data_IF_650718404814
#
_entry.id   IF_650718404814
#
_cell.length_a   1.000
_cell.length_b   1.000
_cell.length_c   1.000
_cell.angle_alpha   90.00
_cell.angle_beta   90.00
_cell.angle_gamma   90.00
#
_symmetry.space_group_name_H-M   'P 1'
#
loop_
_entity.id
_entity.type
_entity.pdbx_description
1 polymer ?
#
# COMPACT_ATOMS: atom_id res chain seq x y z
N UNK A 1 36.64 16.96 -38.91
CA UNK A 1 36.66 18.11 -37.98
C UNK A 1 34.92 17.15 -37.37
N UNK A 2 35.01 17.13 -35.93
CA UNK A 2 34.43 18.26 -34.85
C UNK A 2 33.54 19.34 -35.01
N UNK A 3 32.59 18.92 -34.32
CA UNK A 3 32.39 19.30 -33.11
C UNK A 3 30.76 18.99 -32.94
N UNK A 4 29.55 18.23 -32.37
CA UNK A 4 28.98 18.73 -30.93
C UNK A 4 28.88 17.68 -29.79
N UNK A 5 28.75 18.27 -28.58
CA UNK A 5 29.22 17.50 -27.72
C UNK A 5 27.68 17.63 -26.54
N UNK A 6 27.47 16.39 -26.57
CA UNK A 6 26.79 15.65 -25.42
C UNK A 6 27.13 16.67 -24.45
N UNK A 7 25.66 17.07 -23.93
CA UNK A 7 25.95 17.81 -22.36
C UNK A 7 25.29 17.19 -21.67
N UNK A 8 24.23 15.87 -22.17
CA UNK A 8 23.72 14.89 -20.76
C UNK A 8 24.12 13.60 -20.39
N UNK A 9 25.37 13.54 -20.68
CA UNK A 9 26.34 12.55 -20.52
C UNK A 9 26.99 12.32 -18.90
N UNK A 10 27.42 13.75 -18.53
CA UNK A 10 28.37 13.85 -17.77
C UNK A 10 27.25 14.41 -15.67
N UNK A 11 26.08 13.83 -15.99
CA UNK A 11 24.91 13.69 -14.56
C UNK A 11 24.82 12.25 -14.45
N UNK A 12 25.49 11.27 -15.10
CA UNK A 12 24.43 9.61 -14.89
C UNK A 12 25.83 9.10 -14.00
N UNK A 13 26.69 9.69 -13.99
CA UNK A 13 28.29 8.45 -13.73
C UNK A 13 29.12 8.69 -12.61
N UNK A 14 28.39 9.75 -11.86
CA UNK A 14 28.92 10.25 -10.13
C UNK A 14 28.53 9.31 -9.28
N UNK A 15 27.91 8.65 -9.54
CA UNK A 15 27.23 7.95 -7.83
C UNK A 15 27.58 6.47 -8.04
N UNK A 16 28.41 5.61 -8.56
CA UNK A 16 29.44 4.63 -7.64
C UNK A 16 29.98 5.05 -6.68
N UNK A 17 30.27 4.27 -5.24
CA UNK A 17 30.99 4.51 -4.96
C UNK A 17 31.18 4.86 -3.18
N UNK A 18 30.14 5.09 -2.70
CA UNK A 18 29.56 4.93 -1.17
C UNK A 18 28.69 4.29 -0.74
N UNK A 19 28.91 3.14 0.22
CA UNK A 19 27.71 2.72 0.76
C UNK A 19 27.19 4.07 1.74
N UNK A 20 25.51 3.78 1.22
CA UNK A 20 24.34 4.87 1.94
C UNK A 20 24.53 4.41 3.06
N UNK A 21 24.97 5.21 3.97
CA UNK A 21 24.92 4.50 5.94
C UNK A 21 23.11 4.65 6.06
N UNK A 22 23.14 3.40 5.93
CA UNK A 22 21.99 3.24 6.70
C UNK A 22 21.48 3.90 8.39
N UNK A 23 20.37 4.09 8.46
CA UNK A 23 20.23 4.18 10.36
C UNK A 23 19.99 3.13 11.23
N UNK A 24 21.32 2.88 11.88
CA UNK A 24 20.87 2.23 13.18
C UNK A 24 19.33 1.90 13.74
N UNK A 25 18.93 0.66 14.20
CA UNK A 25 17.34 0.79 14.21
C UNK A 25 16.84 1.56 15.77
N UNK A 26 17.83 2.33 16.71
CA UNK A 26 17.22 3.08 17.32
C UNK A 26 17.32 4.64 16.56
N UNK A 27 17.99 4.56 15.88
CA UNK A 27 17.94 6.47 15.33
C UNK A 27 17.34 6.25 13.85
N UNK A 28 16.24 5.64 13.37
CA UNK A 28 15.23 5.18 12.13
C UNK A 28 14.34 6.50 12.35
N UNK A 29 13.65 6.51 13.32
CA UNK A 29 12.73 7.40 13.72
C UNK A 29 12.99 9.34 13.04
N UNK A 30 14.01 9.66 13.63
CA UNK A 30 14.33 10.99 13.34
C UNK A 30 14.47 10.89 11.48
N UNK A 31 14.95 10.20 11.50
CA UNK A 31 15.53 9.88 9.16
C UNK A 31 14.08 9.75 8.57
N UNK A 32 13.33 8.94 9.41
CA UNK A 32 11.67 8.67 8.47
C UNK A 32 11.11 9.84 8.90
N UNK A 33 10.62 10.67 9.71
CA UNK A 33 10.08 11.70 9.96
C UNK A 33 10.65 12.80 8.80
N UNK A 34 12.08 13.06 9.09
CA UNK A 34 12.68 13.84 7.64
C UNK A 34 11.73 13.37 6.33
N UNK A 35 12.38 12.13 5.99
CA UNK A 35 11.71 11.65 4.52
C UNK A 35 10.55 11.64 4.48
N UNK A 36 9.28 11.51 5.52
CA UNK A 36 7.76 11.99 5.31
C UNK A 36 8.08 13.48 4.69
N UNK A 37 8.38 14.03 5.82
CA UNK A 37 8.02 15.71 5.41
C UNK A 37 8.63 16.27 4.49
N UNK A 38 9.93 15.74 3.53
CA UNK A 38 10.24 15.85 2.32
C UNK A 38 9.31 15.16 1.68
N UNK A 39 8.69 13.92 1.50
CA UNK A 39 7.84 13.84 0.60
C UNK A 39 6.72 14.29 0.45
N UNK A 40 5.97 14.47 1.93
CA UNK A 40 4.86 16.11 2.09
C UNK A 40 5.09 17.08 0.58
N UNK A 41 6.00 17.61 1.08
CA UNK A 41 6.40 19.01 0.58
C UNK A 41 6.86 19.04 -0.97
N UNK A 42 6.71 17.81 -1.43
CA UNK A 42 7.01 17.86 -2.72
C UNK A 42 5.74 18.73 -3.63
N UNK A 43 4.34 18.34 -2.92
CA UNK A 43 3.17 19.70 -3.67
C UNK A 43 2.05 18.94 -2.78
N UNK A 44 1.15 20.02 -3.45
CA UNK A 44 -0.07 20.09 -2.55
C UNK A 44 -1.10 18.86 -2.75
N UNK A 45 -0.72 17.89 -3.79
CA UNK A 45 -1.42 16.34 -3.42
C UNK A 45 -0.59 15.45 -3.28
N UNK A 46 0.62 15.78 -2.78
CA UNK A 46 1.35 14.84 -1.93
C UNK A 46 1.16 15.14 -0.67
N UNK A 47 1.16 16.34 -0.02
CA UNK A 47 0.96 16.96 1.36
C UNK A 47 -0.27 16.33 1.74
N UNK A 48 -1.24 16.59 0.83
CA UNK A 48 -2.69 15.74 1.10
C UNK A 48 -3.19 14.77 1.37
N UNK A 49 -2.28 13.62 0.48
CA UNK A 49 -2.22 12.31 1.05
C UNK A 49 -1.40 11.87 1.63
N UNK A 50 -0.33 12.89 2.43
CA UNK A 50 0.59 12.18 3.39
C UNK A 50 -0.46 12.89 4.73
N UNK A 51 -1.64 13.36 4.68
CA UNK A 51 -1.85 13.78 6.35
C UNK A 51 -3.53 13.61 6.32
N UNK A 52 -3.61 12.31 6.27
CA UNK A 52 -5.22 11.91 6.71
C UNK A 52 -6.05 12.47 8.28
N UNK A 53 -4.93 12.94 9.05
CA UNK A 53 -5.55 13.39 10.62
C UNK A 53 -5.98 14.77 10.19
N UNK A 54 -4.93 15.42 9.59
CA UNK A 54 -5.16 16.73 9.30
C UNK A 54 -6.39 16.84 8.08
N UNK A 55 -6.81 16.34 7.35
CA UNK A 55 -7.94 15.73 6.43
C UNK A 55 -9.40 15.92 7.38
N UNK A 56 -9.30 15.01 8.34
CA UNK A 56 -10.17 15.39 8.70
C UNK A 56 -10.89 15.85 10.14
N UNK A 57 -9.46 16.79 10.71
CA UNK A 57 -9.49 17.96 11.46
C UNK A 57 -10.24 19.13 10.51
N UNK A 58 -9.51 19.55 9.15
CA UNK A 58 -10.46 20.46 8.61
C UNK A 58 -11.69 20.35 7.76
N UNK A 59 -11.92 19.12 7.66
CA UNK A 59 -13.34 18.31 7.58
C UNK A 59 -14.02 18.42 8.68
N UNK A 60 -13.85 18.53 10.18
CA UNK A 60 -14.99 18.64 11.15
C UNK A 60 -14.68 20.37 11.58
N UNK A 61 -14.06 20.98 10.97
CA UNK A 61 -14.11 22.29 11.42
C UNK A 61 -14.85 22.92 10.51
N UNK A 62 -15.35 22.85 9.63
CA UNK A 62 -15.83 23.25 8.28
C UNK A 62 -17.37 23.78 9.45
N UNK A 63 -17.59 24.60 9.38
CA UNK A 63 -19.31 24.90 10.19
C UNK A 63 -20.45 25.19 9.22
N UNK A 64 -21.41 24.62 9.18
CA UNK A 64 -22.45 24.93 8.33
C UNK A 64 -22.75 23.78 7.24
N UNK A 65 -21.81 23.10 6.09
CA UNK A 65 -22.18 22.56 5.60
C UNK A 65 -21.36 20.84 6.34
N UNK A 66 -22.77 20.71 6.43
CA UNK A 66 -22.57 19.07 7.07
C UNK A 66 -22.86 18.33 5.48
N UNK A 67 -22.17 17.46 5.81
CA UNK A 67 -21.69 16.03 4.77
C UNK A 67 -23.12 15.24 4.92
N UNK A 68 -24.03 14.78 3.68
CA UNK A 68 -25.16 14.33 4.01
C UNK A 68 -24.92 12.94 5.01
N UNK A 69 -25.72 12.97 5.50
CA UNK A 69 -25.67 11.29 6.40
C UNK A 69 -25.80 9.71 5.33
N UNK A 70 -25.45 9.41 5.52
CA UNK A 70 -25.13 7.67 4.57
C UNK A 70 -25.19 6.68 5.72
N UNK A 71 -25.68 5.82 5.06
CA UNK A 71 -25.34 4.44 5.93
C UNK A 71 -24.11 4.02 6.48
N UNK A 72 -24.16 3.22 7.56
CA UNK A 72 -22.70 2.83 8.20
C UNK A 72 -22.12 1.45 7.63
N UNK A 73 -21.59 1.79 6.28
CA UNK A 73 -20.94 1.14 5.96
C UNK A 73 -19.37 0.78 6.23
N UNK A 74 -18.55 0.10 5.20
CA UNK A 74 -17.10 0.12 5.65
C UNK A 74 -16.39 0.66 4.68
N UNK A 75 -15.76 1.80 5.11
CA UNK A 75 -15.43 3.18 3.91
C UNK A 75 -13.45 2.76 4.19
N UNK A 76 -13.02 3.12 3.21
CA UNK A 76 -11.18 2.94 3.67
C UNK A 76 -10.64 4.10 3.98
N UNK A 77 -11.47 5.18 4.23
CA UNK A 77 -11.43 6.44 5.11
C UNK A 77 -9.64 7.03 4.64
N UNK A 78 -9.39 6.86 4.08
CA UNK A 78 -8.08 7.68 3.45
C UNK A 78 -7.86 7.06 1.63
N UNK A 79 -9.41 6.84 1.11
CA UNK A 79 -9.77 7.13 -0.57
C UNK A 79 -9.01 8.10 -1.08
N UNK A 80 -7.77 7.84 -2.12
CA UNK A 80 -7.37 8.77 -2.79
C UNK A 80 -6.97 7.96 -4.06
N UNK A 81 -6.64 9.14 -4.85
CA UNK A 81 -6.80 7.79 -6.46
C UNK A 81 -5.21 7.05 -6.20
N UNK A 82 -4.48 7.23 -5.57
CA UNK A 82 -2.91 6.50 -4.99
C UNK A 82 -3.59 4.94 -4.67
N UNK A 83 -4.73 4.75 -4.23
CA UNK A 83 -5.35 3.89 -3.62
C UNK A 83 -5.90 3.08 -4.97
N UNK A 84 -6.49 3.50 -5.89
CA UNK A 84 -6.97 2.96 -6.51
C UNK A 84 -6.22 1.93 -7.90
N UNK A 85 -6.18 0.60 -8.27
CA UNK A 85 -5.33 0.18 -9.18
C UNK A 85 -5.57 -1.23 -9.02
N UNK A 86 -4.73 -1.64 -10.26
CA UNK A 86 -4.70 -4.17 -10.15
C UNK A 86 -4.09 -4.12 -8.62
N UNK A 87 -4.73 -5.20 -8.52
CA UNK A 87 -4.17 -6.01 -7.43
C UNK A 87 -4.96 -7.57 -8.07
N UNK A 88 -3.71 -8.51 -7.77
CA UNK A 88 -4.11 -9.56 -8.07
C UNK A 88 -5.03 -10.21 -6.42
N UNK A 89 -5.93 -11.38 -7.09
CA UNK A 89 -6.34 -12.58 -6.32
C UNK A 89 -5.53 -13.53 -5.86
N UNK A 90 -5.63 -14.60 -4.52
CA UNK A 90 -4.95 -15.63 -4.43
C UNK A 90 -4.84 -16.81 -5.78
N UNK A 91 -5.64 -16.59 -6.84
CA UNK A 91 -5.62 -17.01 -7.80
C UNK A 91 -4.76 -16.82 -8.80
N UNK A 92 -3.95 -15.28 -9.01
CA UNK A 92 -3.36 -14.51 -9.70
C UNK A 92 -4.50 -14.01 -11.02
N UNK A 93 -6.08 -13.46 -10.76
CA UNK A 93 -6.79 -13.22 -11.29
C UNK A 93 -6.54 -11.24 -10.50
N UNK A 94 -6.08 -10.94 -11.77
CA UNK A 94 -6.09 -9.40 -11.56
C UNK A 94 -7.18 -8.23 -11.76
N UNK A 95 -7.76 -7.39 -10.65
CA UNK A 95 -8.41 -6.42 -10.92
C UNK A 95 -8.29 -5.37 -10.17
N UNK A 96 -9.29 -4.29 -10.34
CA UNK A 96 -9.11 -3.05 -9.61
C UNK A 96 -9.55 -2.46 -8.49
N UNK A 97 -8.86 -3.02 -7.48
CA UNK A 97 -9.33 -2.60 -5.94
C UNK A 97 -8.90 -1.60 -5.13
N UNK A 98 -9.40 -1.34 -4.02
CA UNK A 98 -8.82 -0.26 -3.00
C UNK A 98 -7.59 -0.34 -2.37
N UNK A 99 -6.70 0.07 -2.45
CA UNK A 99 -5.53 -0.41 -1.44
C UNK A 99 -5.26 0.64 -0.91
N UNK A 100 -4.47 0.18 0.05
CA UNK A 100 -4.28 0.70 1.60
C UNK A 100 -4.89 1.55 2.78
N UNK A 101 -5.90 0.17 3.24
CA UNK A 101 -7.18 0.15 3.91
C UNK A 101 -6.43 0.37 5.35
N UNK A 102 -5.32 0.79 5.91
CA UNK A 102 -5.13 1.42 6.87
C UNK A 102 -5.43 2.16 7.82
N UNK A 103 -6.53 2.84 7.01
CA UNK A 103 -7.65 4.30 8.00
C UNK A 103 -9.17 3.28 7.60
N UNK A 104 -9.44 1.85 7.35
CA UNK A 104 -10.49 1.54 7.13
C UNK A 104 -11.27 1.26 8.63
N UNK A 105 -12.60 1.72 7.83
CA UNK A 105 -13.67 1.72 9.47
C UNK A 105 -14.83 1.76 8.81
N UNK A 106 -15.92 1.64 9.55
CA UNK A 106 -17.28 1.68 9.23
C UNK A 106 -17.85 2.60 9.67
N UNK A 107 -18.04 3.51 8.53
CA UNK A 107 -18.15 5.14 8.58
C UNK A 107 -19.20 5.32 8.10
N UNK A 108 -19.85 6.82 7.52
CA UNK A 108 -20.33 7.62 6.29
C UNK A 108 -19.41 7.80 5.11
N UNK A 109 -20.07 7.05 3.84
CA UNK A 109 -19.53 6.77 3.02
C UNK A 109 -19.31 8.10 2.15
N UNK A 110 -20.06 9.15 2.54
CA UNK A 110 -19.30 10.80 2.21
C UNK A 110 -17.74 11.28 2.45
N UNK A 111 -17.53 10.40 3.49
CA UNK A 111 -16.07 10.18 3.58
C UNK A 111 -14.79 10.24 2.79
N UNK A 112 -15.70 9.40 1.86
CA UNK A 112 -14.32 8.31 1.14
C UNK A 112 -14.51 9.54 -0.64
N UNK A 113 -15.72 9.61 -0.91
CA UNK A 113 -15.90 10.54 -2.30
C UNK A 113 -14.91 12.20 -2.13
N UNK A 114 -15.40 12.43 -0.51
CA UNK A 114 -14.93 13.63 -0.45
C UNK A 114 -13.34 13.62 -0.26
N UNK A 115 -13.08 12.41 0.14
CA UNK A 115 -11.44 12.68 0.59
C UNK A 115 -10.89 12.35 -1.10
N UNK A 116 -11.81 11.45 -1.83
CA UNK A 116 -11.21 11.32 -3.08
C UNK A 116 -11.26 11.61 -4.53
N UNK A 117 -12.33 12.93 -4.21
CA UNK A 117 -12.59 14.36 -4.83
C UNK A 117 -11.58 15.57 -4.62
N UNK A 118 -11.02 15.76 -3.58
CA UNK A 118 -9.99 16.21 -2.94
C UNK A 118 -8.51 16.22 -3.59
N UNK A 119 -8.66 14.78 -3.44
CA UNK A 119 -7.51 13.97 -3.78
C UNK A 119 -7.23 13.92 -5.73
N UNK A 120 -8.33 14.11 -6.31
CA UNK A 120 -8.52 14.46 -8.13
C UNK A 120 -8.13 15.83 -8.28
N UNK A 121 -8.65 16.73 -7.78
CA UNK A 121 -8.51 18.34 -7.68
C UNK A 121 -7.26 18.33 -7.49
N UNK A 122 -6.76 18.06 -6.41
CA UNK A 122 -5.32 18.77 -6.22
C UNK A 122 -3.95 17.81 -6.66
N UNK A 123 -4.53 17.17 -7.46
CA UNK A 123 -3.63 15.75 -8.95
C UNK A 123 -3.73 16.93 -9.58
N UNK A 124 -5.16 17.09 -10.78
CA UNK A 124 -5.27 18.02 -11.47
C UNK A 124 -4.62 19.55 -11.48
N UNK A 125 -5.20 20.21 -10.09
CA UNK A 125 -4.13 21.17 -9.98
C UNK A 125 -2.64 20.90 -10.15
N UNK A 126 -2.04 19.79 -9.25
CA UNK A 126 -0.63 20.05 -9.65
C UNK A 126 -0.18 19.36 -10.84
N UNK A 127 -1.15 19.19 -12.26
CA UNK A 127 -0.61 18.68 -13.28
C UNK A 127 -0.84 20.24 -14.29
N UNK A 128 -1.03 21.16 -13.39
CA UNK A 128 -1.72 22.54 -14.63
C UNK A 128 -3.10 21.87 -15.30
N UNK A 129 -3.86 21.35 -14.99
CA UNK A 129 -5.06 21.53 -15.78
C UNK A 129 -5.92 22.26 -15.93
N UNK A 130 -6.76 22.56 -16.23
CA UNK A 130 -8.44 23.82 -16.31
C UNK A 130 -9.04 23.67 -15.30
N UNK A 131 -9.42 24.65 -14.85
CA UNK A 131 -10.43 24.17 -13.74
C UNK A 131 -11.92 23.36 -14.43
N UNK A 132 -12.29 23.75 -15.66
CA UNK A 132 -13.25 22.64 -16.32
C UNK A 132 -13.16 21.29 -16.36
N UNK A 133 -11.44 20.63 -16.40
CA UNK A 133 -10.99 19.48 -16.73
C UNK A 133 -11.43 18.81 -14.96
N UNK A 134 -10.89 19.54 -14.21
CA UNK A 134 -11.20 19.34 -12.65
C UNK A 134 -12.57 19.34 -12.44
N UNK A 135 -13.21 19.91 -12.79
CA UNK A 135 -15.09 19.85 -12.91
C UNK A 135 -15.45 18.56 -13.70
N UNK A 136 -15.03 18.47 -14.45
CA UNK A 136 -15.47 17.48 -15.04
C UNK A 136 -14.90 16.15 -14.58
N UNK A 137 -13.21 15.77 -14.07
CA UNK A 137 -13.40 14.33 -13.04
C UNK A 137 -13.76 14.38 -11.96
N UNK A 138 -14.56 15.48 -11.08
CA UNK A 138 -15.33 15.46 -10.01
C UNK A 138 -16.46 14.33 -10.30
N UNK A 139 -17.43 15.42 -11.45
CA UNK A 139 -18.64 14.65 -12.04
C UNK A 139 -18.58 13.50 -12.49
N UNK A 140 -17.61 13.22 -13.32
CA UNK A 140 -17.77 11.68 -13.84
C UNK A 140 -17.40 10.40 -12.53
N UNK A 141 -16.63 11.17 -11.71
CA UNK A 141 -16.36 10.23 -10.39
C UNK A 141 -17.35 10.53 -9.79
N UNK A 142 -18.57 11.05 -9.47
CA UNK A 142 -19.78 10.92 -9.01
C UNK A 142 -20.55 10.41 -9.27
N UNK A 143 -20.94 10.69 -10.55
CA UNK A 143 -21.98 9.69 -11.98
C UNK A 143 -21.03 8.26 -11.53
N UNK A 144 -19.87 7.86 -11.73
CA UNK A 144 -19.38 6.07 -11.53
C UNK A 144 -19.83 5.48 -10.42
N UNK A 145 -19.96 6.83 -9.37
CA UNK A 145 -20.65 6.19 -8.04
C UNK A 145 -21.97 5.70 -7.92
N UNK A 146 -22.78 6.75 -8.80
CA UNK A 146 -24.00 6.44 -8.69
C UNK A 146 -24.50 5.61 -9.75
N UNK A 147 -24.51 5.31 -10.92
CA UNK A 147 -24.44 4.61 -11.83
C UNK A 147 -23.63 2.91 -11.53
N UNK A 148 -23.08 2.97 -10.23
CA UNK A 148 -22.70 1.45 -9.44
C UNK A 148 -23.61 0.83 -8.82
N UNK A 149 -24.95 1.91 -8.38
CA UNK A 149 -26.13 1.50 -7.67
C UNK A 149 -27.48 1.42 -8.89
N UNK A 150 -26.96 1.27 -9.96
CA UNK A 150 -28.29 1.52 -11.21
C UNK A 150 -27.89 -0.06 -11.83
N UNK A 151 -27.03 -0.72 -11.75
CA UNK A 151 -27.15 -2.04 -12.59
C UNK A 151 -27.13 -3.00 -11.70
N UNK A 152 -27.30 -4.48 -11.99
CA UNK A 152 -27.37 -5.67 -11.36
C UNK A 152 -25.87 -5.98 -10.57
N UNK A 153 -25.72 -6.03 -9.31
CA UNK A 153 -24.58 -5.70 -9.03
C UNK A 153 -23.19 -6.77 -9.21
N UNK A 154 -23.63 -7.67 -10.41
CA UNK A 154 -22.50 -8.61 -10.85
C UNK A 154 -22.16 -8.43 -12.02
N UNK A 155 -22.86 -6.94 -13.00
CA UNK A 155 -22.03 -6.41 -14.31
C UNK A 155 -21.21 -5.77 -13.99
N UNK A 156 -19.72 -5.96 -14.47
CA UNK A 156 -18.73 -5.17 -14.41
C UNK A 156 -18.59 -4.46 -15.17
N UNK A 157 -18.89 -2.88 -15.42
CA UNK A 157 -18.42 -2.22 -16.21
C UNK A 157 -17.34 -2.34 -17.21
N UNK A 158 -17.76 -1.84 -18.64
CA UNK A 158 -17.06 -1.68 -19.74
C UNK A 158 -15.54 -0.99 -18.97
N UNK A 159 -14.40 -1.41 -18.80
CA UNK A 159 -13.01 -0.97 -18.66
C UNK A 159 -12.75 -0.05 -19.11
N UNK A 160 -12.31 1.65 -19.49
CA UNK A 160 -11.67 2.66 -20.44
C UNK A 160 -10.63 1.54 -20.95
N UNK A 161 -9.61 2.46 -22.26
CA UNK A 161 -8.52 1.60 -22.75
C UNK A 161 -7.17 1.63 -21.79
N UNK A 162 -6.86 2.42 -21.22
CA UNK A 162 -6.13 3.28 -20.47
C UNK A 162 -6.40 2.41 -19.24
N UNK A 163 -7.41 1.98 -18.44
CA UNK A 163 -7.65 0.89 -17.34
C UNK A 163 -6.63 -0.48 -17.86
N UNK A 164 -7.80 -0.46 -18.78
CA UNK A 164 -6.86 -1.89 -19.28
C UNK A 164 -5.46 -2.15 -19.65
N UNK A 165 -4.71 -0.99 -20.40
CA UNK A 165 -3.40 -1.13 -20.12
C UNK A 165 -2.69 -0.98 -19.11
N UNK A 166 -3.04 -0.13 -17.83
CA UNK A 166 -2.24 -0.20 -16.83
C UNK A 166 -2.53 -1.46 -15.80
N UNK A 167 -3.84 -1.91 -16.25
CA UNK A 167 -3.81 -3.88 -15.56
C UNK A 167 -2.63 -4.46 -16.53
N UNK A 168 -2.59 -4.51 -18.25
CA UNK A 168 -1.47 -5.39 -18.55
C UNK A 168 -0.22 -5.17 -17.56
N UNK A 169 0.13 -3.90 -17.79
CA UNK A 169 1.46 -3.08 -17.10
C UNK A 169 1.35 -4.04 -15.63
N UNK A 170 0.93 -4.31 -15.01
CA UNK A 170 0.55 -4.56 -13.92
C UNK A 170 1.02 -6.09 -14.02
N UNK A 171 -0.01 -7.18 -14.44
CA UNK A 171 0.70 -8.10 -14.59
C UNK A 171 2.08 -8.66 -15.28
N UNK A 172 2.96 -7.61 -16.35
CA UNK A 172 4.01 -7.69 -16.72
C UNK A 172 5.10 -7.53 -15.52
N UNK A 173 4.76 -6.51 -14.59
CA UNK A 173 5.59 -6.64 -13.39
C UNK A 173 5.45 -7.56 -12.23
N UNK A 174 4.84 -8.57 -12.63
CA UNK A 174 5.38 -10.19 -11.82
C UNK A 174 6.76 -10.09 -11.80
N UNK A 175 7.03 -10.35 -10.27
CA UNK A 175 8.10 -10.58 -9.17
C UNK A 175 9.08 -11.39 -10.23
N UNK A 176 8.83 -12.12 -11.18
CA UNK A 176 9.70 -12.55 -11.72
C UNK A 176 10.78 -12.53 -12.59
N UNK A 177 10.11 -10.60 -12.84
CA UNK A 177 11.27 -9.54 -13.12
C UNK A 177 12.31 -9.11 -11.79
N UNK A 178 11.73 -8.99 -10.94
CA UNK A 178 12.55 -8.37 -9.84
C UNK A 178 13.18 -9.14 -9.02
N UNK A 179 13.08 -9.86 -9.20
CA UNK A 179 13.84 -11.64 -8.66
C UNK A 179 14.89 -11.86 -9.65
N UNK A 180 15.14 -11.96 -10.76
CA UNK A 180 15.86 -12.55 -11.63
C UNK A 180 16.61 -11.79 -11.61
N UNK A 181 16.28 -10.08 -12.08
CA UNK A 181 17.24 -9.06 -12.40
C UNK A 181 18.24 -8.25 -11.33
N UNK A 182 17.86 -9.50 -10.17
CA UNK A 182 18.95 -8.31 -8.52
C UNK A 182 19.92 -9.84 -7.73
N UNK A 183 19.34 -11.06 -7.88
CA UNK A 183 19.72 -11.94 -7.01
C UNK A 183 21.00 -13.07 -8.18
N UNK A 184 21.68 -12.74 -8.06
CA UNK A 184 22.77 -13.20 -9.10
C UNK A 184 23.55 -14.06 -7.48
N UNK A 185 22.95 -14.35 -6.50
CA UNK A 185 23.88 -15.17 -5.32
C UNK A 185 23.27 -16.54 -5.85
N UNK A 186 23.66 -17.17 -4.80
CA UNK A 186 22.84 -19.05 -4.28
C UNK A 186 21.83 -18.99 -3.28
N UNK A 187 21.85 -18.00 -2.45
CA UNK A 187 20.64 -17.47 -1.72
C UNK A 187 20.32 -15.96 -1.91
N UNK A 188 18.64 -16.11 -2.15
CA UNK A 188 18.82 -14.88 -2.48
C UNK A 188 18.51 -14.17 -0.81
N UNK A 189 18.82 -12.30 -0.59
CA UNK A 189 18.75 -11.90 0.00
C UNK A 189 18.28 -10.23 -0.54
N UNK A 190 17.77 -9.78 0.64
CA UNK A 190 17.08 -8.06 0.54
C UNK A 190 18.15 -7.39 0.77
N UNK A 191 18.51 -6.42 -0.58
CA UNK A 191 19.68 -5.54 -0.46
C UNK A 191 19.15 -4.10 0.90
N UNK A 192 20.36 -4.19 1.64
CA UNK A 192 20.28 -2.77 2.46
C UNK A 192 20.51 -1.58 1.62
N UNK A 193 20.36 -0.52 2.02
CA UNK A 193 20.12 0.68 1.38
C UNK A 193 19.06 2.19 1.21
N UNK A 194 18.55 2.57 0.16
CA UNK A 194 17.94 3.66 0.04
C UNK A 194 16.14 3.00 0.45
N UNK A 195 15.94 1.81 0.39
CA UNK A 195 14.82 1.28 0.54
C UNK A 195 14.31 0.00 1.70
N UNK A 196 15.35 -0.45 2.37
CA UNK A 196 15.80 -1.68 3.22
C UNK A 196 17.00 -1.37 3.98
N UNK A 197 16.29 -1.33 5.83
CA UNK A 197 17.70 -0.96 6.69
C UNK A 197 17.74 -2.33 7.51
N UNK A 198 18.73 -2.32 7.91
CA UNK A 198 19.11 -3.56 8.77
C UNK A 198 17.84 -3.33 10.08
N UNK A 199 17.76 -4.77 10.22
CA UNK A 199 16.58 -4.95 11.24
C UNK A 199 17.55 -4.89 13.00
N UNK A 200 16.80 -4.41 13.91
CA UNK A 200 17.00 -4.70 15.62
C UNK A 200 17.41 -6.34 15.65
N UNK A 201 17.80 -6.87 16.90
CA UNK A 201 17.91 -8.44 17.08
C UNK A 201 16.68 -8.76 17.47
N UNK A 202 15.37 -7.69 17.98
CA UNK A 202 14.60 -8.06 18.50
C UNK A 202 13.31 -8.09 17.86
N UNK A 203 13.70 -7.14 16.59
CA UNK A 203 12.82 -7.42 15.29
C UNK A 203 12.85 -8.54 14.62
N UNK A 204 14.72 -8.92 14.47
CA UNK A 204 14.68 -10.53 13.69
C UNK A 204 14.30 -11.10 14.62
N UNK A 205 14.50 -11.51 15.98
CA UNK A 205 13.69 -12.73 15.93
C UNK A 205 12.15 -12.87 16.50
N UNK A 206 11.59 -11.33 16.20
CA UNK A 206 10.22 -11.47 16.67
C UNK A 206 9.59 -12.35 14.89
N UNK A 207 10.21 -11.26 14.16
CA UNK A 207 10.21 -11.67 12.57
C UNK A 207 9.82 -13.38 12.74
N UNK A 208 11.37 -13.86 13.22
CA UNK A 208 11.55 -15.72 12.95
C UNK A 208 10.60 -16.23 13.59
N UNK A 209 10.45 -15.76 14.66
CA UNK A 209 8.86 -16.48 15.76
C UNK A 209 7.93 -16.71 14.46
N UNK A 210 7.71 -15.33 14.12
CA UNK A 210 6.35 -15.23 13.45
C UNK A 210 6.23 -15.93 12.03
N UNK A 211 7.43 -15.94 11.37
CA UNK A 211 6.92 -16.64 10.18
C UNK A 211 7.26 -18.58 10.10
N UNK A 212 7.17 -19.01 11.65
CA UNK A 212 6.86 -20.34 11.47
C UNK A 212 5.62 -20.55 12.43
N UNK A 213 4.87 -19.53 12.77
CA UNK A 213 3.06 -19.94 12.82
C UNK A 213 2.48 -20.61 11.40
N UNK A 214 1.53 -21.25 12.22
CA UNK A 214 0.51 -21.80 11.19
C UNK A 214 -0.37 -20.90 10.30
N UNK A 215 -0.23 -19.50 10.41
CA UNK A 215 -0.76 -18.50 9.95
C UNK A 215 -0.55 -17.94 8.67
N UNK A 216 1.14 -17.71 9.52
CA UNK A 216 2.09 -17.33 7.78
C UNK A 216 1.91 -18.37 6.71
N UNK A 217 2.25 -19.35 7.19
CA UNK A 217 2.33 -20.89 6.33
C UNK A 217 1.05 -21.25 5.44
N UNK A 218 -0.27 -21.26 6.30
CA UNK A 218 -1.20 -21.41 5.60
C UNK A 218 -1.33 -19.31 4.64
N UNK A 219 -1.05 -18.75 4.71
CA UNK A 219 -1.06 -17.46 3.98
C UNK A 219 -0.18 -17.63 2.88
N UNK A 220 0.98 -17.91 3.37
CA UNK A 220 1.74 -17.91 2.17
C UNK A 220 1.81 -19.32 0.74
N UNK A 221 1.14 -20.14 1.72
CA UNK A 221 0.56 -21.56 0.33
C UNK A 221 -0.17 -21.41 0.26
N UNK A 222 -1.73 -20.47 0.47
CA UNK A 222 -2.62 -19.66 -0.58
C UNK A 222 -2.61 -19.88 -1.53
N UNK A 223 -1.06 -18.81 -1.98
CA UNK A 223 -0.91 -18.47 -3.33
C UNK A 223 -1.00 -18.97 -4.63
N UNK A 224 -1.31 -18.99 -5.27
CA UNK A 224 -0.75 -19.33 -6.64
C UNK A 224 -0.83 -20.66 -7.07
N UNK A 225 -1.72 -21.36 -6.16
CA UNK A 225 -1.77 -23.00 -6.61
C UNK A 225 -0.90 -23.99 -6.40
N UNK A 226 -0.02 -23.87 -5.20
CA UNK A 226 0.78 -24.05 -4.60
C UNK A 226 0.03 -25.15 -3.02
N UNK A 227 1.05 -26.36 -2.90
CA UNK A 227 0.39 -27.25 -1.85
C UNK A 227 0.08 -26.60 -0.99
N UNK A 228 -0.85 -26.95 0.03
CA UNK A 228 -1.18 -26.53 1.76
C UNK A 228 0.02 -27.48 1.93
N UNK A 229 0.54 -28.32 1.39
CA UNK A 229 1.83 -29.09 2.39
C UNK A 229 3.58 -28.80 1.66
N UNK A 230 3.44 -27.60 0.70
CA UNK A 230 4.98 -27.34 0.57
C UNK A 230 5.55 -26.48 1.50
N UNK A 231 6.85 -26.83 2.16
CA UNK A 231 7.74 -26.42 3.13
C UNK A 231 7.72 -24.89 2.69
N UNK A 232 8.00 -24.06 4.34
CA UNK A 232 7.95 -23.26 4.32
C UNK A 232 9.36 -22.35 5.14
N UNK A 233 10.17 -21.93 4.73
CA UNK A 233 11.15 -21.24 4.85
C UNK A 233 11.81 -19.62 5.10
N UNK A 234 12.17 -18.80 6.19
CA UNK A 234 12.35 -17.79 5.75
C UNK A 234 13.67 -17.84 5.52
N UNK A 235 14.06 -17.04 4.30
CA UNK A 235 15.31 -16.45 3.55
C UNK A 235 15.93 -15.45 4.41
N UNK A 236 15.34 -14.22 4.17
CA UNK A 236 15.73 -13.16 4.66
C UNK A 236 14.64 -11.83 5.38
N UNK A 237 14.79 -10.80 5.84
CA UNK A 237 14.04 -10.02 6.41
C UNK A 237 14.47 -8.65 6.38
N UNK A 238 14.25 -7.28 6.06
CA UNK A 238 14.72 -5.93 6.51
C UNK A 238 13.64 -5.01 6.77
N UNK A 239 13.74 -4.33 7.76
CA UNK A 239 13.27 -3.08 7.56
C UNK A 239 12.77 -2.32 6.63
N UNK A 240 11.56 -1.80 6.08
CA UNK A 240 10.92 -1.35 4.54
C UNK A 240 10.77 0.51 4.63
N UNK A 241 11.51 1.22 4.19
CA UNK A 241 11.19 2.60 3.95
C UNK A 241 10.44 2.35 2.62
N UNK A 242 8.81 2.69 3.11
CA UNK A 242 8.41 2.77 1.87
C UNK A 242 6.71 3.69 2.74
N UNK A 243 5.91 4.50 1.38
CA UNK A 243 4.95 4.99 1.78
C UNK A 243 4.80 6.73 1.77
N UNK A 244 4.36 7.07 2.73
CA UNK A 244 4.50 8.53 2.47
C UNK A 244 3.91 8.57 4.06
N UNK A 245 2.66 8.75 4.41
CA UNK A 245 1.84 8.67 5.76
C UNK A 245 2.38 7.70 6.42
N UNK A 246 2.49 6.49 6.01
CA UNK A 246 3.02 5.66 7.37
C UNK A 246 4.68 5.43 7.39
N UNK A 247 5.51 6.60 6.61
CA UNK A 247 6.77 6.65 7.28
C UNK A 247 6.95 7.15 8.89
N UNK A 248 7.62 6.18 9.10
CA UNK A 248 7.65 6.37 10.88
C UNK A 248 6.43 5.53 11.45
N UNK A 249 6.15 4.78 11.11
CA UNK A 249 5.52 3.35 11.63
C UNK A 249 6.38 2.12 11.25
N UNK A 250 6.18 1.38 11.70
CA UNK A 250 6.99 -0.01 11.34
C UNK A 250 6.10 -0.89 10.62
N UNK A 251 7.44 -0.91 9.19
CA UNK A 251 6.97 -1.88 8.72
C UNK A 251 8.47 -2.75 7.90
N UNK A 252 8.04 -3.98 7.42
CA UNK A 252 9.07 -5.06 7.30
C UNK A 252 8.66 -5.79 5.71
N UNK A 253 9.52 -6.14 4.99
CA UNK A 253 9.65 -7.05 4.20
C UNK A 253 10.30 -8.37 4.45
N UNK A 254 9.73 -9.16 4.07
CA UNK A 254 9.89 -10.52 4.64
C UNK A 254 10.27 -11.27 3.57
N UNK A 255 11.57 -11.93 3.16
CA UNK A 255 11.94 -13.13 1.76
C UNK A 255 11.92 -14.40 2.34
N UNK A 256 10.52 -15.45 1.75
CA UNK A 256 10.07 -16.08 2.43
C UNK A 256 10.33 -17.44 1.29
N UNK A 257 11.11 -18.82 1.06
CA UNK A 257 11.30 -19.55 0.29
C UNK A 257 9.72 -20.86 0.38
N UNK A 258 9.46 -21.11 -0.42
CA UNK A 258 8.51 -21.89 -0.35
C UNK A 258 8.65 -23.30 -1.96
N UNK A 259 8.49 -24.63 -1.15
CA UNK A 259 9.14 -25.70 -2.10
C UNK A 259 10.62 -26.03 -1.49
N UNK A 260 10.47 -26.96 -2.33
CA UNK A 260 12.02 -27.73 -2.52
C UNK A 260 13.13 -27.20 -2.85
N UNK A 261 14.38 -27.42 -2.56
CA UNK A 261 15.44 -26.43 -2.84
C UNK A 261 15.32 -26.89 -4.56
N UNK A 262 15.39 -28.01 -5.44
CA UNK A 262 15.14 -27.87 -6.69
C UNK A 262 14.74 -27.18 -7.06
N UNK A 263 13.53 -27.06 -7.10
CA UNK A 263 12.03 -26.06 -7.17
C UNK A 263 11.74 -24.55 -6.69
N UNK A 264 12.33 -24.23 -5.99
CA UNK A 264 11.94 -23.20 -4.78
C UNK A 264 11.13 -21.97 -5.36
N UNK A 265 10.09 -21.35 -5.04
CA UNK A 265 9.52 -20.28 -5.21
C UNK A 265 9.86 -19.66 -4.09
N UNK A 266 9.81 -18.09 -4.44
CA UNK A 266 10.24 -16.71 -3.81
C UNK A 266 9.08 -16.31 -3.28
N UNK A 267 8.21 -15.82 -2.15
CA UNK A 267 7.27 -15.15 -1.70
C UNK A 267 7.96 -13.90 -0.65
N UNK A 268 7.25 -12.52 -1.24
CA UNK A 268 7.56 -11.86 -0.33
C UNK A 268 6.67 -11.16 0.27
N UNK A 269 6.55 -11.12 1.67
CA UNK A 269 5.60 -10.38 2.58
C UNK A 269 5.73 -8.81 3.20
N UNK A 270 4.58 -8.19 3.15
CA UNK A 270 4.75 -6.97 3.44
C UNK A 270 4.38 -6.86 4.70
N UNK A 271 4.91 -6.46 5.96
CA UNK A 271 4.34 -6.69 7.19
C UNK A 271 4.06 -5.07 7.84
N UNK A 272 3.17 -4.57 8.34
CA UNK A 272 2.78 -3.13 8.32
C UNK A 272 2.46 -3.18 9.71
N UNK A 273 2.55 -2.26 10.25
CA UNK A 273 2.25 -1.72 11.80
C UNK A 273 0.65 -1.17 11.57
N UNK A 274 -0.44 -1.83 12.63
CA UNK A 274 -1.43 -1.44 12.41
C UNK A 274 -1.96 -0.26 13.86
N UNK A 275 -2.02 1.08 13.38
CA UNK A 275 -2.53 1.95 14.07
C UNK A 275 -3.92 2.09 14.70
N UNK A 276 -4.46 3.10 15.12
CA UNK A 276 -5.88 3.49 15.08
C UNK A 276 -6.09 4.12 14.06
N UNK A 277 -7.16 4.44 13.66
CA UNK A 277 -7.85 5.38 12.21
C UNK A 277 -7.87 6.69 12.88
N UNK A 278 -7.45 7.48 11.94
CA UNK A 278 -7.72 8.57 11.95
C UNK A 278 -9.20 8.92 11.59
N UNK A 279 -9.50 8.30 10.36
CA UNK A 279 -10.69 8.39 9.95
C UNK A 279 -12.15 7.94 11.04
N UNK A 280 -13.29 9.08 11.07
CA UNK A 280 -14.21 8.89 11.98
C UNK A 280 -14.98 7.52 11.77
N UNK A 281 -15.53 7.06 12.89
CA UNK A 281 -16.22 6.23 13.00
C UNK A 281 -17.83 6.18 13.35
N UNK A 282 -18.95 5.02 12.55
CA UNK A 282 -20.05 5.83 13.57
C UNK A 282 -19.82 4.50 15.26
N UNK A 283 -21.12 6.04 15.86
CA UNK A 283 -20.69 5.57 17.27
C UNK A 283 -20.71 4.52 17.69
N UNK A 284 -22.29 3.45 17.29
CA UNK A 284 -22.80 2.52 17.50
C UNK A 284 -22.29 1.34 16.66
N UNK A 285 -21.27 1.43 15.75
CA UNK A 285 -20.76 0.32 15.09
C UNK A 285 -20.14 -0.62 15.57
N UNK A 286 -19.81 -1.87 15.46
CA UNK A 286 -19.31 -2.99 16.22
C UNK A 286 -17.65 -3.17 15.49
N UNK A 287 -16.95 -2.48 16.23
CA UNK A 287 -15.48 -3.09 15.53
C UNK A 287 -14.56 -3.89 15.75
N UNK A 288 -13.21 -4.51 15.34
CA UNK A 288 -12.70 -5.19 15.69
C UNK A 288 -11.94 -4.26 16.93
N UNK A 289 -11.21 -4.52 18.20
CA UNK A 289 -10.55 -4.37 18.74
C UNK A 289 -8.98 -4.01 18.76
N UNK A 290 -8.20 -5.02 17.84
CA UNK A 290 -7.29 -4.92 17.54
C UNK A 290 -7.24 -4.08 16.00
N UNK A 291 -6.38 -3.41 15.72
CA UNK A 291 -5.91 -2.50 14.55
C UNK A 291 -5.50 -3.45 13.74
N UNK A 292 -5.03 -4.52 13.49
CA UNK A 292 -4.70 -5.38 12.35
C UNK A 292 -5.87 -6.17 12.08
N UNK A 293 -6.65 -6.68 13.17
CA UNK A 293 -8.00 -7.29 12.21
C UNK A 293 -8.77 -6.16 11.78
N UNK A 294 -8.78 -4.94 12.26
CA UNK A 294 -9.92 -3.79 11.70
C UNK A 294 -9.19 -3.64 10.22
N UNK A 295 -8.08 -3.62 10.13
CA UNK A 295 -7.70 -3.60 8.58
C UNK A 295 -7.98 -4.81 7.59
N UNK A 296 -7.45 -6.22 8.04
CA UNK A 296 -8.11 -7.00 7.43
C UNK A 296 -9.41 -7.26 7.33
N UNK A 297 -10.06 -6.67 8.45
CA UNK A 297 -11.57 -6.79 8.00
C UNK A 297 -12.29 -6.28 7.00
N UNK A 298 -11.49 -4.85 7.40
CA UNK A 298 -11.60 -3.86 6.37
C UNK A 298 -11.54 -3.80 4.73
N UNK A 299 -10.78 -4.66 4.63
CA UNK A 299 -10.36 -5.23 3.28
C UNK A 299 -11.18 -6.35 3.14
N UNK A 300 -11.68 -7.84 3.44
CA UNK A 300 -12.88 -8.37 2.88
C UNK A 300 -13.95 -7.89 2.76
N UNK A 301 -14.22 -6.48 3.40
CA UNK A 301 -15.73 -6.46 2.83
C UNK A 301 -15.05 -5.14 1.43
N UNK A 302 -14.27 -4.60 1.28
CA UNK A 302 -13.64 -3.18 0.66
C UNK A 302 -13.30 -3.91 -0.56
N UNK A 303 -12.36 -4.74 -0.30
CA UNK A 303 -11.44 -5.52 -1.73
C UNK A 303 -11.13 -7.29 -1.20
N UNK A 304 -12.16 -7.61 -1.08
CA UNK A 304 -11.96 -9.10 -1.03
C UNK A 304 -10.77 -9.95 -1.69
N UNK A 305 -10.77 -9.56 -2.58
CA UNK A 305 -9.29 -10.37 -3.49
C UNK A 305 -8.09 -9.73 -2.68
N UNK A 306 -7.88 -8.34 -2.12
CA UNK A 306 -7.04 -8.32 -0.77
C UNK A 306 -6.98 -9.08 0.27
N UNK A 307 -8.23 -8.60 0.48
CA UNK A 307 -8.21 -8.91 2.10
C UNK A 307 -8.41 -10.15 2.03
N UNK A 308 -8.53 -11.30 1.29
CA UNK A 308 -8.62 -13.19 1.19
C UNK A 308 -7.23 -13.22 1.38
N UNK A 309 -5.87 -12.55 1.51
CA UNK A 309 -4.43 -12.51 1.33
C UNK A 309 -3.94 -12.10 2.38
N UNK A 310 -4.77 -11.31 3.05
CA UNK A 310 -4.47 -11.04 5.05
C UNK A 310 -4.47 -11.33 6.42
N UNK A 311 -3.37 -11.17 6.68
CA UNK A 311 -3.66 -12.22 8.09
C UNK A 311 -3.01 -10.66 9.11
N UNK A 312 -3.54 -10.82 10.09
CA UNK A 312 -3.84 -9.95 11.60
C UNK A 312 -3.07 -10.23 12.68
N UNK A 313 -1.83 -9.90 12.83
CA UNK A 313 -0.53 -10.71 14.31
C UNK A 313 -0.54 -9.72 15.11
N UNK A 314 0.59 -10.29 15.99
CA UNK A 314 0.99 -9.25 16.85
C UNK A 314 2.21 -10.31 17.53
N UNK A 315 3.00 -8.69 17.37
CA UNK A 315 4.41 -8.87 17.96
C UNK A 315 5.13 -7.71 18.31
N UNK A 316 6.61 -7.89 19.47
CA UNK A 316 6.53 -6.53 19.77
C UNK A 316 5.77 -5.77 20.78
N UNK A 317 4.57 -5.88 21.45
CA UNK A 317 3.36 -4.81 21.69
C UNK A 317 2.66 -4.70 20.40
N UNK A 318 2.88 -4.64 19.87
CA UNK A 318 2.65 -3.78 18.30
C UNK A 318 1.65 -4.79 17.70
N UNK A 319 0.40 -4.05 17.32
CA UNK A 319 -0.24 -4.98 15.97
C UNK A 319 0.15 -4.75 14.93
N UNK A 320 -0.76 -5.68 13.78
CA UNK A 320 0.24 -5.62 12.39
C UNK A 320 -0.82 -6.34 11.59
N UNK A 321 -0.57 -6.42 10.47
CA UNK A 321 -1.36 -7.18 9.23
C UNK A 321 -0.02 -7.16 8.26
N UNK A 322 -0.54 -8.66 7.30
CA UNK A 322 0.39 -8.89 6.83
C UNK A 322 -0.13 -9.11 5.24
N UNK A 323 0.32 -8.86 4.19
CA UNK A 323 0.11 -8.91 2.64
C UNK A 323 1.31 -9.54 1.92
#
# INVERSE_FOLDING_TARGET
MKHSRNLTSQWSNSLQGFPMKTPRPNARLKTLTNLRNLKMARSAHAFVRGNTAQFYEWLHSQSGRRLPSGPPVWICGDCHAGNLGPTGDSKGRIDMHIRDLDQAVIGNPAHDLVRLGLSLATAARGSDLPGVTTARMLEEMMQGYEEAFMGDGDEEPERPLQVKIGMRSAVQRTWKHLAKERFEDTQPSIPLGKHFWALSRAEREAIKTLCTTSEIHALVTSIKGRSHDDHVQLLDSAYWVKGCSSLGLLRYAVLMGVGDEDDQEFCLLDIKEAVAAAAPRTARARMPRDNGKRVMEGARHLSPGLGSRMVAVRMLDHSFFIL
#
